data_IF_371450009255
#
_entry.id   IF_371450009255
#
_cell.length_a   1.000
_cell.length_b   1.000
_cell.length_c   1.000
_cell.angle_alpha   90.00
_cell.angle_beta   90.00
_cell.angle_gamma   90.00
#
_symmetry.space_group_name_H-M   'P 1'
#
loop_
_entity.id
_entity.type
_entity.pdbx_description
1 polymer ?
#
# COMPACT_ATOMS: atom_id res chain seq x y z
N UNK A 1 -21.33 -5.06 16.68
CA UNK A 1 -20.56 -3.59 17.10
C UNK A 1 -19.32 -3.24 15.77
N UNK A 2 -19.48 -2.53 14.62
CA UNK A 2 -19.08 -2.63 13.90
C UNK A 2 -17.29 -2.50 13.51
N UNK A 3 -16.51 -3.75 13.36
CA UNK A 3 -15.22 -3.72 13.37
C UNK A 3 -14.15 -2.41 12.63
N UNK A 4 -13.90 -1.45 13.35
CA UNK A 4 -13.48 -0.34 13.04
C UNK A 4 -11.89 0.26 12.10
N UNK A 5 -11.78 -1.53 11.72
CA UNK A 5 -10.98 -1.87 10.96
C UNK A 5 -10.49 -1.85 9.74
N UNK A 6 -11.48 -1.93 8.91
CA UNK A 6 -11.93 -2.21 7.33
C UNK A 6 -11.33 -0.94 6.71
N UNK A 7 -10.86 0.10 6.87
CA UNK A 7 -10.56 1.31 6.72
C UNK A 7 -9.16 1.45 6.28
N UNK A 8 -8.33 0.99 7.06
CA UNK A 8 -6.83 0.71 6.73
C UNK A 8 -6.08 -0.27 6.16
N UNK A 9 -5.55 -0.73 5.34
CA UNK A 9 -5.67 -2.07 4.56
C UNK A 9 -3.94 -2.02 4.42
N UNK A 10 -3.22 -3.49 5.08
CA UNK A 10 -1.88 -3.39 4.66
C UNK A 10 -1.75 -3.36 3.26
N UNK A 11 -0.49 -2.67 2.47
CA UNK A 11 -0.69 -2.95 0.76
C UNK A 11 0.81 -3.34 1.11
N UNK A 12 0.93 -3.99 -0.27
CA UNK A 12 2.69 -4.02 -0.44
C UNK A 12 2.88 -3.55 -1.73
N UNK A 13 3.85 -2.64 -1.42
CA UNK A 13 4.63 -1.90 -2.80
C UNK A 13 5.59 -2.77 -3.85
N UNK A 14 5.04 -3.06 -5.10
CA UNK A 14 5.89 -3.19 -5.83
C UNK A 14 7.16 -2.41 -6.51
N UNK A 15 8.03 -2.27 -7.05
CA UNK A 15 8.49 -1.94 -8.03
C UNK A 15 8.32 -1.98 -9.17
N UNK A 16 7.87 -1.17 -9.74
CA UNK A 16 7.70 -1.28 -11.71
C UNK A 16 8.95 -2.34 -12.48
N UNK A 17 10.31 -2.15 -11.88
CA UNK A 17 11.78 -2.41 -12.72
C UNK A 17 12.00 -3.69 -11.97
N UNK A 18 12.58 -3.77 -11.25
CA UNK A 18 12.74 -4.94 -10.60
C UNK A 18 12.24 -5.92 -9.78
N UNK A 19 10.30 -5.44 -10.10
CA UNK A 19 9.41 -6.24 -9.65
C UNK A 19 9.45 -6.97 -8.16
N UNK A 20 10.62 -6.32 -7.36
CA UNK A 20 10.30 -6.78 -5.79
C UNK A 20 9.64 -6.31 -5.23
N UNK A 21 9.09 -7.02 -4.25
CA UNK A 21 8.08 -5.96 -3.27
C UNK A 21 8.66 -5.97 -1.98
N UNK A 22 9.41 -4.62 -1.46
CA UNK A 22 10.32 -3.93 -0.92
C UNK A 22 9.97 -3.46 0.41
N UNK A 23 8.73 -3.27 0.21
CA UNK A 23 7.78 -2.05 1.01
C UNK A 23 6.06 -2.86 1.51
N UNK A 24 6.06 -3.00 2.56
CA UNK A 24 4.59 -3.27 3.55
C UNK A 24 4.44 -1.69 4.01
N UNK A 25 2.97 -1.04 3.67
CA UNK A 25 2.92 0.20 4.20
C UNK A 25 1.38 0.04 4.26
N UNK A 26 0.28 0.81 5.14
CA UNK A 26 -0.89 0.78 4.92
C UNK A 26 -1.09 1.62 4.38
N UNK A 27 -2.43 1.36 3.68
CA UNK A 27 -3.07 2.77 3.07
C UNK A 27 -4.68 2.70 3.32
N UNK A 28 -4.97 4.16 3.50
CA UNK A 28 -6.71 3.88 4.28
C UNK A 28 -7.93 3.83 2.62
N UNK A 29 -7.52 3.10 2.60
CA UNK A 29 -8.92 2.57 0.81
C UNK A 29 -9.65 3.42 0.72
N UNK A 30 -10.43 3.84 1.80
CA UNK A 30 -11.49 4.61 1.67
C UNK A 30 -11.27 6.67 1.26
N UNK A 31 -9.84 6.79 1.65
CA UNK A 31 -9.52 8.10 0.96
C UNK A 31 -8.59 7.68 -0.27
N UNK A 32 -8.18 6.87 -0.42
CA UNK A 32 -7.15 6.69 -1.19
C UNK A 32 -7.67 5.45 -2.12
N UNK A 33 -8.51 5.13 -2.67
CA UNK A 33 -9.02 4.41 -3.85
C UNK A 33 -8.57 3.87 -4.61
N UNK A 34 -7.63 5.15 -4.97
CA UNK A 34 -6.59 4.60 -6.70
C UNK A 34 -5.28 3.99 -6.33
N UNK A 35 -4.60 3.14 -7.11
CA UNK A 35 -3.31 2.47 -6.81
C UNK A 35 -2.34 3.83 -6.27
N UNK A 36 -1.66 3.17 -5.51
CA UNK A 36 -0.92 3.86 -4.66
C UNK A 36 0.81 4.07 -5.54
N UNK A 37 1.22 4.98 -6.22
CA UNK A 37 2.52 5.06 -6.52
C UNK A 37 3.54 6.18 -6.08
N UNK A 38 4.28 5.43 -5.43
CA UNK A 38 5.44 5.75 -4.54
C UNK A 38 7.06 5.54 -4.60
N UNK A 39 7.69 6.75 -5.38
CA UNK A 39 9.13 6.79 -5.59
C UNK A 39 9.77 6.25 -4.75
N UNK A 40 9.99 4.99 -4.24
CA UNK A 40 10.79 4.35 -2.91
C UNK A 40 12.30 4.08 -3.80
N UNK A 41 12.98 3.96 -2.76
CA UNK A 41 14.29 3.66 -3.33
C UNK A 41 14.42 1.71 -3.39
N UNK A 42 14.76 1.01 -4.54
CA UNK A 42 14.79 -0.41 -4.84
C UNK A 42 16.29 -0.70 -4.43
N UNK A 43 16.61 -1.36 -3.59
CA UNK A 43 17.90 -1.62 -3.28
C UNK A 43 18.06 -3.08 -4.45
#
# INVERSE_FOLDING_TARGET
MARKTDARGDITLQCSDCRERNYSTMKNRRNDTQRLELRKYCS
#
